data_IF_892534216135
#
_entry.id   IF_892534216135
#
_cell.length_a   1.000
_cell.length_b   1.000
_cell.length_c   1.000
_cell.angle_alpha   90.00
_cell.angle_beta   90.00
_cell.angle_gamma   90.00
#
_symmetry.space_group_name_H-M   'P 1'
#
loop_
_entity.id
_entity.type
_entity.pdbx_description
1 polymer ?
#
# COMPACT_ATOMS: atom_id res chain seq x y z
N UNK A 1 35.81 41.76 -47.38
CA UNK A 1 35.47 40.77 -48.10
C UNK A 1 34.69 39.98 -47.42
N UNK A 2 33.80 39.69 -47.73
CA UNK A 2 32.50 38.35 -47.15
C UNK A 2 31.81 37.84 -48.22
N UNK A 3 32.15 36.55 -48.46
CA UNK A 3 30.24 35.98 -47.44
C UNK A 3 30.71 34.40 -47.05
N UNK A 4 30.15 34.04 -45.74
CA UNK A 4 28.72 33.57 -45.55
C UNK A 4 28.40 32.18 -45.93
N UNK A 5 28.23 31.81 -45.53
CA UNK A 5 27.32 30.74 -45.71
C UNK A 5 26.49 29.55 -44.25
N UNK A 6 25.75 30.03 -43.85
CA UNK A 6 25.32 29.24 -42.44
C UNK A 6 24.46 27.83 -42.47
N UNK A 7 24.58 26.89 -41.47
CA UNK A 7 23.27 26.26 -41.19
C UNK A 7 24.21 25.80 -39.30
N UNK A 8 23.18 26.36 -38.43
CA UNK A 8 21.34 26.32 -37.80
C UNK A 8 21.46 25.39 -38.06
N UNK A 9 21.17 24.23 -37.00
CA UNK A 9 20.25 23.45 -36.49
C UNK A 9 20.60 22.86 -35.30
N UNK A 10 19.98 22.92 -34.15
CA UNK A 10 19.16 23.81 -33.08
C UNK A 10 19.08 22.71 -31.70
N UNK A 11 19.32 23.40 -30.43
CA UNK A 11 19.66 23.10 -29.43
C UNK A 11 18.21 23.04 -28.50
N UNK A 12 17.40 22.24 -28.44
CA UNK A 12 16.21 22.70 -27.58
C UNK A 12 16.69 21.95 -25.94
N UNK A 13 16.52 23.02 -25.33
CA UNK A 13 16.76 22.24 -23.88
C UNK A 13 15.33 23.51 -23.73
N UNK A 14 14.51 22.67 -23.07
CA UNK A 14 12.92 22.85 -22.25
C UNK A 14 13.21 23.80 -21.46
N UNK A 15 12.75 25.50 -21.70
CA UNK A 15 12.64 25.86 -20.17
C UNK A 15 11.16 25.84 -19.71
N UNK A 16 10.86 25.36 -18.74
CA UNK A 16 9.24 26.21 -18.26
C UNK A 16 9.69 26.99 -16.86
N UNK A 17 9.45 28.08 -17.22
CA UNK A 17 9.67 29.25 -16.07
C UNK A 17 8.02 29.71 -15.71
N UNK A 18 8.03 29.10 -14.19
CA UNK A 18 6.42 29.32 -13.61
C UNK A 18 6.87 30.74 -13.14
N UNK A 19 6.13 31.85 -14.01
CA UNK A 19 5.98 33.04 -13.41
C UNK A 19 5.06 33.18 -12.29
N UNK A 20 5.26 33.73 -10.93
CA UNK A 20 4.07 33.76 -10.02
C UNK A 20 3.16 35.12 -10.41
N UNK A 21 2.33 35.00 -10.17
CA UNK A 21 1.15 36.10 -9.76
C UNK A 21 0.46 35.69 -8.65
N UNK A 22 0.78 36.36 -7.28
CA UNK A 22 0.00 37.03 -6.38
C UNK A 22 -1.70 36.95 -6.09
N UNK A 23 -1.60 36.78 -4.72
CA UNK A 23 -2.91 36.68 -3.76
C UNK A 23 -2.81 38.13 -3.38
N UNK A 24 -4.10 38.62 -2.96
CA UNK A 24 -4.91 39.90 -2.38
C UNK A 24 -6.43 39.61 -2.28
N UNK A 25 -7.05 39.05 -0.73
CA UNK A 25 -7.29 39.56 -0.10
C UNK A 25 -8.82 40.04 -1.03
N UNK A 26 -9.93 40.27 -0.05
CA UNK A 26 -10.50 39.96 1.51
C UNK A 26 -11.78 39.44 1.53
N UNK A 27 -12.04 38.87 2.74
CA UNK A 27 -13.42 38.70 3.35
C UNK A 27 -14.52 39.75 3.39
N UNK A 28 -15.67 38.81 3.85
CA UNK A 28 -17.16 39.54 4.78
C UNK A 28 -18.15 38.04 5.00
N UNK A 29 -18.47 37.36 5.33
CA UNK A 29 -19.18 37.41 6.85
C UNK A 29 -20.35 37.52 7.18
N UNK A 30 -21.51 36.99 7.13
CA UNK A 30 -22.05 37.29 8.37
C UNK A 30 -23.39 35.64 8.35
N UNK A 31 -23.33 34.92 9.35
CA UNK A 31 -24.06 34.43 10.09
C UNK A 31 -25.59 33.89 10.39
N UNK A 32 -26.16 32.85 10.48
CA UNK A 32 -27.46 33.21 11.00
C UNK A 32 -27.70 31.72 11.32
N UNK A 33 -27.33 31.17 12.75
CA UNK A 33 -27.76 30.41 12.87
C UNK A 33 -29.75 29.80 13.49
N UNK A 34 -30.19 28.50 13.70
CA UNK A 34 -31.17 28.31 14.59
C UNK A 34 -31.37 27.22 14.91
N UNK A 35 -31.72 26.26 15.89
CA UNK A 35 -31.79 25.31 16.27
C UNK A 35 -33.22 24.25 16.69
N UNK A 36 -33.04 23.39 17.54
CA UNK A 36 -34.01 22.57 17.56
C UNK A 36 -34.75 21.35 16.78
N UNK A 37 -35.27 20.05 17.08
CA UNK A 37 -35.97 19.70 18.20
C UNK A 37 -35.36 17.71 17.79
N UNK A 38 -35.46 17.56 18.89
CA UNK A 38 -35.59 15.65 19.58
C UNK A 38 -37.31 15.24 19.11
N UNK A 39 -37.25 14.75 18.84
CA UNK A 39 -38.42 13.28 19.22
C UNK A 39 -38.09 12.18 19.28
N UNK A 40 -38.66 11.49 20.33
CA UNK A 40 -38.21 10.30 20.71
C UNK A 40 -39.75 9.68 20.63
N UNK A 41 -39.65 8.16 20.10
CA UNK A 41 -40.50 6.96 20.05
C UNK A 41 -40.06 5.67 20.46
N UNK A 42 -39.80 4.72 21.05
CA UNK A 42 -39.56 3.48 21.72
C UNK A 42 -40.48 2.87 20.88
N UNK A 43 -40.38 1.52 20.70
CA UNK A 43 -40.73 0.11 21.08
C UNK A 43 -39.84 -0.81 19.89
N UNK A 44 -38.64 -1.38 21.13
CA UNK A 44 -38.15 -3.12 20.76
C UNK A 44 -38.98 -4.03 21.53
N UNK A 45 -39.40 -5.37 21.36
CA UNK A 45 -38.65 -6.35 21.00
C UNK A 45 -39.27 -7.22 20.67
N UNK A 46 -38.20 -8.02 19.62
CA UNK A 46 -38.20 -9.50 19.44
C UNK A 46 -36.93 -10.22 18.77
N UNK A 47 -36.39 -11.10 19.64
CA UNK A 47 -35.10 -11.88 19.59
C UNK A 47 -35.48 -13.17 18.50
N UNK A 48 -34.42 -13.56 17.66
CA UNK A 48 -34.06 -14.97 18.21
C UNK A 48 -34.12 -15.56 16.67
N UNK A 49 -32.31 -15.33 16.28
CA UNK A 49 -31.90 -16.72 15.74
C UNK A 49 -30.55 -16.76 16.06
N UNK A 50 -29.85 -16.95 16.63
CA UNK A 50 -28.91 -17.37 17.02
C UNK A 50 -28.10 -18.61 16.26
N UNK A 51 -26.75 -18.68 15.28
CA UNK A 51 -25.88 -19.70 15.61
C UNK A 51 -24.61 -19.33 14.77
N UNK A 52 -23.77 -18.81 15.05
CA UNK A 52 -21.99 -18.80 15.46
C UNK A 52 -21.89 -19.00 13.90
N UNK A 53 -21.08 -17.80 13.71
CA UNK A 53 -19.48 -17.92 14.07
C UNK A 53 -18.94 -16.61 14.64
N UNK A 54 -18.36 -17.51 15.80
CA UNK A 54 -17.48 -16.18 16.61
C UNK A 54 -16.27 -15.87 16.12
N UNK A 55 -16.91 -14.53 15.11
CA UNK A 55 -15.64 -13.25 15.03
C UNK A 55 -15.36 -13.27 17.03
N UNK A 56 -14.64 -14.14 16.69
CA UNK A 56 -13.13 -13.53 18.05
C UNK A 56 -12.84 -11.82 17.95
N UNK A 57 -13.33 -11.23 18.14
CA UNK A 57 -13.62 -9.99 18.44
C UNK A 57 -11.70 -10.05 19.25
N UNK A 58 -10.58 -10.54 18.16
CA UNK A 58 -9.89 -10.40 18.97
C UNK A 58 -9.34 -9.13 19.42
N UNK A 59 -8.56 -8.31 20.25
CA UNK A 59 -7.87 -7.15 20.60
C UNK A 59 -6.81 -7.41 19.26
N UNK A 60 -6.41 -6.13 18.26
CA UNK A 60 -5.60 -6.37 17.19
C UNK A 60 -4.46 -6.64 17.24
N UNK A 61 -4.61 -8.42 17.81
CA UNK A 61 -3.08 -8.70 17.94
C UNK A 61 -2.25 -8.66 16.61
N UNK A 62 -0.93 -7.95 17.29
CA UNK A 62 0.32 -7.47 15.83
C UNK A 62 0.30 -8.84 14.66
N UNK A 63 -0.20 -10.28 15.22
CA UNK A 63 -0.16 -11.53 15.03
C UNK A 63 -1.28 -12.02 14.34
N UNK A 64 -1.10 -12.75 13.21
CA UNK A 64 -2.11 -13.71 12.31
C UNK A 64 -1.53 -15.15 12.85
N UNK A 65 -2.25 -16.28 12.78
CA UNK A 65 -2.44 -17.77 13.06
C UNK A 65 -2.50 -17.63 11.80
N UNK A 66 -1.63 -18.63 11.32
CA UNK A 66 -1.95 -19.60 9.71
C UNK A 66 -2.71 -20.55 10.03
N UNK A 67 -4.30 -20.57 9.50
CA UNK A 67 -5.04 -21.55 9.10
C UNK A 67 -4.46 -22.00 7.70
N UNK A 68 -5.37 -23.99 7.53
CA UNK A 68 -4.75 -24.87 6.75
C UNK A 68 -5.40 -24.00 5.56
N UNK A 69 -4.60 -24.04 4.15
CA UNK A 69 -4.99 -23.64 2.91
C UNK A 69 -4.21 -22.48 3.14
N UNK A 70 -4.02 -21.70 4.06
CA UNK A 70 -3.47 -20.39 3.84
C UNK A 70 -1.69 -20.11 2.99
N UNK A 71 -1.68 -19.32 2.08
CA UNK A 71 -0.52 -18.70 1.28
C UNK A 71 -0.19 -17.40 1.82
N UNK A 72 0.80 -17.36 1.28
CA UNK A 72 1.47 -15.69 1.65
C UNK A 72 0.72 -14.92 1.09
N UNK A 73 -0.18 -15.04 -0.12
CA UNK A 73 -0.52 -13.86 -0.92
C UNK A 73 -2.16 -13.68 -0.45
N UNK A 74 -2.75 -14.74 -0.45
CA UNK A 74 -3.62 -15.03 0.40
C UNK A 74 -3.69 -14.07 1.78
N UNK A 75 -2.75 -14.65 2.93
CA UNK A 75 -3.14 -14.22 4.49
C UNK A 75 -3.05 -12.35 3.48
N UNK A 76 -1.84 -12.00 3.10
CA UNK A 76 -2.09 -10.74 3.12
C UNK A 76 -2.93 -9.66 2.01
N UNK A 77 -3.94 -10.62 1.48
CA UNK A 77 -5.15 -10.54 1.11
C UNK A 77 -6.34 -10.15 1.41
N UNK A 78 -6.59 -10.69 3.19
CA UNK A 78 -7.39 -10.66 3.72
C UNK A 78 -7.57 -9.00 4.68
N UNK A 79 -9.10 -9.12 4.51
CA UNK A 79 -9.32 -7.40 5.28
C UNK A 79 -9.08 -7.07 6.57
N UNK A 80 -9.13 -8.41 7.34
CA UNK A 80 -8.09 -8.45 8.43
C UNK A 80 -6.73 -8.15 8.85
N UNK A 81 -5.92 -8.22 7.72
CA UNK A 81 -4.38 -8.28 7.55
C UNK A 81 -4.08 -6.79 7.40
N UNK A 82 -4.37 -6.93 5.46
CA UNK A 82 -3.67 -6.09 5.11
C UNK A 82 -4.63 -5.61 3.68
N UNK A 83 -5.76 -6.34 3.81
CA UNK A 83 -7.06 -6.31 2.68
C UNK A 83 -6.29 -6.29 0.94
N UNK A 84 -5.13 -6.76 0.48
CA UNK A 84 -4.25 -6.35 -1.07
C UNK A 84 -3.32 -7.56 -0.83
N UNK A 85 -3.33 -8.59 -1.84
CA UNK A 85 -2.38 -9.91 -2.07
C UNK A 85 -0.99 -9.25 -2.37
N UNK A 86 -1.04 -7.96 -2.97
CA UNK A 86 0.21 -7.15 -3.02
C UNK A 86 0.96 -6.47 -2.15
N UNK A 87 0.43 -6.73 -0.90
CA UNK A 87 1.52 -6.71 0.18
C UNK A 87 2.09 -7.77 0.87
N UNK A 88 1.94 -8.84 0.14
CA UNK A 88 2.90 -9.70 0.63
C UNK A 88 4.11 -9.50 0.68
N UNK A 89 4.77 -8.35 0.38
CA UNK A 89 6.29 -7.93 0.63
C UNK A 89 6.46 -7.70 1.78
N UNK A 90 5.68 -7.00 2.23
CA UNK A 90 5.64 -6.52 4.03
C UNK A 90 5.57 -7.82 4.90
N UNK A 91 4.52 -8.51 4.60
CA UNK A 91 4.24 -9.97 5.55
C UNK A 91 5.54 -10.50 5.41
N UNK A 92 6.28 -11.15 4.01
CA UNK A 92 7.47 -11.72 4.09
C UNK A 92 8.67 -11.44 4.75
N UNK A 93 9.01 -9.71 4.37
CA UNK A 93 9.98 -9.16 5.69
C UNK A 93 10.05 -9.34 6.60
N UNK A 94 9.03 -8.77 7.23
CA UNK A 94 8.74 -8.93 8.77
C UNK A 94 8.84 -10.88 9.39
N UNK A 95 8.52 -11.44 8.48
CA UNK A 95 8.48 -13.10 9.09
C UNK A 95 10.19 -13.75 8.33
N UNK A 96 10.70 -13.04 7.60
CA UNK A 96 11.56 -13.95 7.15
C UNK A 96 12.63 -14.86 6.93
N UNK A 97 12.69 -14.77 8.46
CA UNK A 97 13.12 -15.94 9.73
C UNK A 97 12.46 -16.90 9.46
N UNK A 98 11.25 -17.16 9.61
CA UNK A 98 9.81 -17.94 9.80
C UNK A 98 9.95 -18.75 8.31
N UNK A 99 9.88 -18.16 7.97
CA UNK A 99 9.31 -18.16 5.99
C UNK A 99 10.63 -18.48 5.04
N UNK A 100 11.81 -18.26 5.11
CA UNK A 100 13.04 -18.77 4.78
C UNK A 100 13.09 -20.21 4.64
N UNK A 101 12.12 -20.65 5.51
CA UNK A 101 12.70 -22.49 6.02
C UNK A 101 12.06 -23.22 4.67
N UNK A 102 10.88 -22.41 4.20
CA UNK A 102 10.54 -22.97 3.09
C UNK A 102 10.57 -22.96 1.71
N UNK A 103 12.03 -22.92 1.59
CA UNK A 103 12.43 -22.75 0.14
C UNK A 103 11.90 -21.87 -0.88
N UNK A 104 12.68 -20.65 -0.77
CA UNK A 104 12.10 -19.54 -1.38
C UNK A 104 12.40 -19.76 -2.97
N UNK A 105 11.24 -19.99 -4.02
CA UNK A 105 11.21 -20.38 -5.50
C UNK A 105 10.74 -20.08 -6.20
N UNK A 106 10.23 -20.86 -7.79
CA UNK A 106 8.50 -20.79 -8.11
C UNK A 106 7.52 -20.99 -7.51
N UNK A 107 5.95 -20.15 -7.82
CA UNK A 107 5.36 -20.84 -6.69
C UNK A 107 5.06 -20.44 -4.87
N UNK A 108 6.11 -20.25 -5.01
CA UNK A 108 6.22 -19.43 -3.26
C UNK A 108 5.39 -18.43 -2.63
N UNK A 109 4.28 -17.88 -3.55
CA UNK A 109 3.19 -17.19 -2.83
C UNK A 109 2.10 -17.83 -2.93
N UNK A 110 2.18 -19.08 -3.72
CA UNK A 110 0.83 -19.83 -3.51
C UNK A 110 0.96 -20.99 -2.63
N UNK A 111 2.47 -21.34 -2.60
CA UNK A 111 2.67 -22.61 -1.00
C UNK A 111 1.63 -22.13 -0.32
N UNK A 112 1.30 -23.11 0.65
CA UNK A 112 0.48 -23.06 1.82
C UNK A 112 1.94 -23.36 2.72
N UNK A 113 1.77 -22.26 3.58
CA UNK A 113 2.30 -21.90 5.19
C UNK A 113 1.63 -22.90 5.75
N UNK A 114 2.52 -23.66 6.62
CA UNK A 114 2.27 -24.66 7.51
C UNK A 114 1.30 -23.59 8.72
N UNK A 115 0.17 -24.30 9.41
CA UNK A 115 -0.71 -24.47 10.43
C UNK A 115 -0.16 -24.36 11.47
N UNK A 116 -0.80 -23.07 11.50
CA UNK A 116 -0.31 -22.82 13.81
C UNK A 116 0.83 -21.73 13.60
N UNK A 117 1.54 -21.55 12.19
CA UNK A 117 2.62 -20.53 12.38
C UNK A 117 2.16 -19.27 12.88
N UNK A 118 2.59 -18.53 13.31
CA UNK A 118 2.20 -17.18 14.19
C UNK A 118 3.08 -16.26 13.42
N UNK A 119 2.66 -15.34 12.28
CA UNK A 119 3.66 -14.54 11.93
C UNK A 119 3.13 -12.89 12.54
N UNK A 120 3.96 -11.91 12.92
CA UNK A 120 3.73 -10.64 12.93
C UNK A 120 3.17 -10.00 11.56
N UNK A 121 2.18 -9.06 11.78
CA UNK A 121 1.41 -8.35 10.99
C UNK A 121 1.57 -6.98 11.42
N UNK A 122 1.54 -5.95 10.27
CA UNK A 122 1.27 -4.33 10.61
C UNK A 122 0.25 -4.15 11.47
N UNK A 123 -0.48 -3.53 12.35
CA UNK A 123 -1.70 -3.59 12.84
C UNK A 123 -2.06 -2.11 12.46
N UNK A 124 -3.44 -1.38 11.86
CA UNK A 124 -3.79 -0.24 11.64
C UNK A 124 -3.25 0.72 12.36
N UNK A 125 -2.88 0.66 13.54
CA UNK A 125 -2.37 1.87 14.57
C UNK A 125 -0.94 1.93 14.35
N UNK A 126 -0.15 0.97 14.35
CA UNK A 126 1.30 0.89 13.72
C UNK A 126 1.59 1.05 12.24
N UNK A 127 0.82 1.04 11.43
CA UNK A 127 0.45 1.60 10.23
C UNK A 127 0.45 2.93 10.19
N UNK A 128 -0.64 4.03 10.86
CA UNK A 128 -0.57 5.21 10.80
C UNK A 128 0.33 5.87 11.38
N UNK A 129 1.10 5.26 12.50
CA UNK A 129 2.46 5.68 13.27
C UNK A 129 3.52 5.76 12.44
N UNK A 130 3.98 4.49 11.85
CA UNK A 130 4.55 4.68 10.87
C UNK A 130 4.94 5.32 9.63
N UNK A 131 3.53 5.76 9.09
CA UNK A 131 3.25 6.54 8.12
C UNK A 131 3.52 8.42 8.89
N UNK A 132 3.22 8.75 9.76
CA UNK A 132 3.67 9.79 10.58
C UNK A 132 5.36 9.96 10.94
N UNK A 133 6.08 9.30 11.32
CA UNK A 133 7.33 8.85 11.63
C UNK A 133 8.16 9.16 10.10
N UNK A 134 7.71 8.50 9.32
CA UNK A 134 8.19 8.57 7.66
C UNK A 134 7.38 9.50 6.91
N UNK A 135 6.94 10.84 7.41
CA UNK A 135 5.95 11.64 6.52
C UNK A 135 6.95 12.39 5.78
N UNK A 136 8.57 12.86 6.47
CA UNK A 136 9.36 13.46 5.54
C UNK A 136 10.31 12.78 4.54
N UNK A 137 9.83 11.45 4.46
CA UNK A 137 10.60 10.56 3.38
C UNK A 137 9.53 10.79 2.01
N UNK A 138 9.51 11.50 1.21
CA UNK A 138 8.55 11.47 -0.04
C UNK A 138 9.21 10.87 -1.15
N UNK A 139 10.55 10.12 -0.85
CA UNK A 139 11.11 9.68 -2.42
C UNK A 139 11.01 7.92 -2.19
N UNK A 140 10.81 7.75 -3.45
CA UNK A 140 10.19 6.22 -3.81
C UNK A 140 10.75 5.91 -4.96
N UNK A 141 11.76 4.82 -4.90
CA UNK A 141 12.23 3.97 -6.63
C UNK A 141 11.64 3.17 -7.18
N UNK A 142 10.86 3.65 -8.02
CA UNK A 142 10.67 2.48 -9.15
C UNK A 142 11.46 1.46 -9.50
N UNK A 143 11.85 0.13 -9.33
CA UNK A 143 12.58 -0.73 -9.82
C UNK A 143 12.22 -1.03 -11.25
N UNK A 144 11.24 -1.90 -11.04
CA UNK A 144 10.67 -2.37 -12.42
C UNK A 144 8.88 -2.28 -12.18
N UNK A 145 8.53 -2.78 -13.54
CA UNK A 145 6.84 -2.68 -13.74
C UNK A 145 6.69 -3.80 -14.83
N UNK A 146 5.75 -4.82 -14.24
CA UNK A 146 5.17 -5.84 -14.90
C UNK A 146 4.21 -5.46 -14.86
N UNK A 147 3.54 -6.77 -15.82
CA UNK A 147 2.29 -7.29 -16.09
C UNK A 147 1.84 -8.22 -15.31
N UNK A 148 2.63 -9.43 -14.54
CA UNK A 148 2.40 -10.96 -13.64
C UNK A 148 3.72 -10.17 -12.76
N UNK A 149 3.07 -10.97 -11.41
CA UNK A 149 3.60 -11.42 -10.54
C UNK A 149 4.68 -11.69 -10.07
N UNK A 150 5.11 -12.70 -11.40
CA UNK A 150 6.40 -13.52 -11.46
C UNK A 150 7.37 -13.04 -12.17
N UNK A 151 7.39 -11.81 -12.92
CA UNK A 151 8.51 -11.09 -13.52
C UNK A 151 8.63 -10.45 -11.86
N UNK A 152 8.28 -9.83 -11.05
CA UNK A 152 8.95 -8.71 -9.64
C UNK A 152 8.90 -9.79 -9.03
N UNK A 153 8.78 -10.97 -8.74
CA UNK A 153 9.03 -11.87 -7.39
C UNK A 153 10.36 -11.82 -7.31
N UNK A 154 11.13 -12.32 -8.21
CA UNK A 154 12.50 -12.72 -7.71
C UNK A 154 13.31 -11.55 -7.47
N UNK A 155 13.35 -10.42 -7.86
CA UNK A 155 13.07 -9.00 -7.72
C UNK A 155 13.12 -8.88 -6.43
N UNK A 156 11.92 -9.09 -6.01
CA UNK A 156 11.28 -8.53 -4.82
C UNK A 156 12.17 -9.33 -3.63
N UNK A 157 12.40 -10.82 -3.83
CA UNK A 157 13.67 -11.27 -2.71
C UNK A 157 14.18 -10.69 -2.50
N UNK A 158 15.07 -10.85 -3.71
CA UNK A 158 16.65 -10.22 -3.43
C UNK A 158 16.69 -8.79 -2.59
N UNK A 159 15.32 -7.98 -3.00
CA UNK A 159 15.40 -6.57 -2.60
C UNK A 159 15.33 -6.68 -0.69
N UNK A 160 14.29 -7.45 -0.42
CA UNK A 160 13.81 -7.33 0.92
C UNK A 160 15.32 -8.04 1.74
N UNK A 161 15.47 -9.20 1.01
CA UNK A 161 16.90 -10.01 1.95
C UNK A 161 17.96 -9.11 1.80
N UNK A 162 18.04 -7.93 1.11
CA UNK A 162 18.88 -7.36 0.70
C UNK A 162 18.73 -6.12 1.78
N UNK A 163 17.96 -6.19 2.52
CA UNK A 163 17.38 -5.27 4.18
C UNK A 163 17.02 -3.96 3.15
N UNK A 164 16.40 -3.75 2.13
CA UNK A 164 15.76 -2.76 1.30
C UNK A 164 14.47 -2.88 1.52
N UNK A 165 13.80 -2.08 2.22
CA UNK A 165 11.94 -2.31 2.21
C UNK A 165 11.40 -2.09 0.78
N UNK A 166 10.99 -2.85 -0.02
CA UNK A 166 10.00 -2.86 -0.89
C UNK A 166 8.86 -3.36 -0.67
N UNK A 167 8.27 -2.78 -1.64
CA UNK A 167 6.67 -2.91 -1.58
C UNK A 167 5.88 -2.91 -3.29
N UNK A 168 4.87 -3.21 -3.46
CA UNK A 168 3.83 -3.08 -5.04
C UNK A 168 3.19 -2.36 -5.16
N UNK A 169 2.74 -1.97 -5.72
CA UNK A 169 1.78 -1.16 -6.25
C UNK A 169 0.63 -1.49 -7.33
N UNK A 170 -0.40 -1.66 -7.27
CA UNK A 170 -0.85 -1.75 -8.84
C UNK A 170 -1.17 -0.08 -9.94
N UNK A 171 -0.87 -0.89 -11.06
CA UNK A 171 -1.77 0.74 -11.60
C UNK A 171 -2.42 0.92 -12.79
N UNK A 172 -3.10 0.85 -13.46
CA UNK A 172 -3.91 0.87 -14.83
C UNK A 172 -3.17 2.15 -16.05
N UNK A 173 -2.59 1.26 -16.78
CA UNK A 173 -2.19 2.22 -18.09
C UNK A 173 -2.95 2.40 -19.35
N UNK A 174 -3.25 3.06 -19.86
CA UNK A 174 -4.00 2.66 -21.10
C UNK A 174 -4.69 1.36 -20.89
N UNK A 175 -5.63 0.94 -20.70
CA UNK A 175 -6.83 -0.26 -20.16
C UNK A 175 -5.95 -1.75 -19.67
N UNK A 176 -4.26 -1.44 -19.27
CA UNK A 176 -3.82 -2.68 -18.84
C UNK A 176 -3.33 -2.48 -17.64
N UNK A 177 -3.25 -2.89 -16.50
CA UNK A 177 -2.99 -3.42 -15.49
C UNK A 177 -1.78 -3.44 -15.47
N UNK A 178 -1.04 -3.20 -14.08
CA UNK A 178 0.70 -3.05 -13.90
C UNK A 178 0.87 -3.02 -12.96
N UNK A 179 2.14 -4.09 -12.55
CA UNK A 179 2.57 -4.03 -10.56
C UNK A 179 3.56 -3.38 -11.23
N UNK A 180 4.06 -2.56 -10.20
CA UNK A 180 5.20 -1.86 -9.99
C UNK A 180 5.63 -1.98 -8.41
N UNK A 181 7.23 -2.31 -8.82
CA UNK A 181 7.99 -2.83 -7.74
C UNK A 181 9.19 -1.25 -7.31
N UNK A 182 8.18 -1.24 -6.16
CA UNK A 182 9.26 -0.33 -5.04
C UNK A 182 9.84 -0.15 -4.33
N UNK A 183 10.98 0.89 -4.02
CA UNK A 183 12.13 0.61 -2.95
C UNK A 183 11.73 2.35 -2.02
N UNK A 184 11.86 1.94 -0.72
CA UNK A 184 12.16 3.04 -0.13
C UNK A 184 10.94 3.82 0.40
N UNK A 185 11.34 5.02 1.20
CA UNK A 185 10.30 5.59 1.78
C UNK A 185 12.04 6.33 2.25
N UNK A 186 13.06 7.24 1.31
CA UNK A 186 13.84 8.48 1.71
C UNK A 186 13.34 9.53 1.55
#
# INVERSE_FOLDING_TARGET
MVPIKKSVLEKAETPLQSTGEKIKEETKEATHAKTATVEEKAIQPSTTKAKEKEAVTEEVSGYYIVKKGDTLSTIAGRGDVYGNPLKWPILYRLNMNKLDTLQVGEGFLEREIPEGVRLKIITPDEARENFKRNAHNIWSVNVLSATTIKEIFSSTIRLIRSGYPAYITSATVKGKDWMRLRVGFF
#
